data_IF_997966476232
#
_entry.id   IF_997966476232
#
_cell.length_a   1.000
_cell.length_b   1.000
_cell.length_c   1.000
_cell.angle_alpha   90.00
_cell.angle_beta   90.00
_cell.angle_gamma   90.00
#
_symmetry.space_group_name_H-M   'P 1'
#
loop_
_entity.id
_entity.type
_entity.pdbx_description
1 polymer ?
#
# COMPACT_ATOMS: atom_id res chain seq x y z
N UNK A 1 -17.67 -2.88 -16.68
CA UNK A 1 -15.73 -2.76 -16.24
C UNK A 1 -15.86 -4.31 -15.92
N UNK A 2 -14.26 -4.37 -17.03
CA UNK A 2 -13.87 -5.85 -17.29
C UNK A 2 -12.71 -5.90 -16.58
N UNK A 3 -13.04 -7.12 -15.49
CA UNK A 3 -11.92 -7.67 -14.32
C UNK A 3 -10.60 -8.17 -15.13
N UNK A 4 -10.61 -8.22 -16.39
CA UNK A 4 -9.56 -8.53 -17.50
C UNK A 4 -8.13 -7.27 -17.29
N UNK A 5 -8.39 -6.37 -17.32
CA UNK A 5 -8.03 -5.26 -16.72
C UNK A 5 -6.65 -4.49 -15.96
N UNK A 6 -7.47 -5.26 -14.68
CA UNK A 6 -7.24 -4.65 -13.07
C UNK A 6 -6.11 -5.67 -13.28
N UNK A 7 -4.76 -4.57 -12.77
CA UNK A 7 -3.21 -4.75 -11.94
C UNK A 7 -3.96 -5.38 -10.92
N UNK A 8 -2.72 -6.79 -11.02
CA UNK A 8 -3.00 -7.87 -9.84
C UNK A 8 -2.02 -7.20 -8.23
N UNK A 9 -3.11 -7.44 -7.36
CA UNK A 9 -2.04 -7.08 -6.09
C UNK A 9 -0.95 -8.07 -6.17
N UNK A 10 0.26 -7.49 -5.27
CA UNK A 10 1.49 -8.07 -5.00
C UNK A 10 1.82 -8.00 -3.32
N UNK A 11 1.18 -8.73 -2.11
CA UNK A 11 1.72 -8.64 -0.87
C UNK A 11 2.94 -8.58 -0.50
N UNK A 12 3.96 -7.72 -0.07
CA UNK A 12 4.95 -8.11 0.52
C UNK A 12 5.35 -8.08 1.76
N UNK A 13 5.89 -9.38 1.95
CA UNK A 13 6.32 -9.94 3.66
C UNK A 13 5.10 -10.42 4.24
N UNK A 14 4.82 -9.24 5.46
CA UNK A 14 3.42 -9.58 6.46
C UNK A 14 1.98 -8.71 5.80
N UNK A 15 2.35 -7.49 4.76
CA UNK A 15 1.35 -6.77 4.51
C UNK A 15 0.16 -7.30 4.47
N UNK A 16 -0.28 -8.20 3.93
CA UNK A 16 -1.95 -8.59 4.14
C UNK A 16 -2.34 -8.89 5.46
N UNK A 17 -1.47 -9.67 6.10
CA UNK A 17 -1.54 -9.82 7.61
C UNK A 17 -1.88 -8.52 8.16
N UNK A 18 -0.67 -7.45 8.10
CA UNK A 18 -1.19 -6.18 8.18
C UNK A 18 -2.19 -5.44 8.59
N UNK A 19 -2.76 -5.95 7.22
CA UNK A 19 -4.35 -5.47 6.85
C UNK A 19 -5.44 -6.32 7.34
N UNK A 20 -5.29 -7.97 7.74
CA UNK A 20 -6.36 -8.19 8.29
C UNK A 20 -6.16 -8.33 9.53
N UNK A 21 -5.76 -7.91 10.44
CA UNK A 21 -4.90 -7.30 11.99
C UNK A 21 -5.80 -5.33 12.28
N UNK A 22 -6.01 -4.91 11.17
CA UNK A 22 -6.90 -3.83 11.13
C UNK A 22 -8.38 -4.16 11.51
N UNK A 23 -8.70 -3.20 12.33
CA UNK A 23 -10.69 -2.94 12.30
C UNK A 23 -10.85 -2.68 11.29
N UNK A 24 -12.27 -3.66 10.95
CA UNK A 24 -13.21 -4.27 9.73
C UNK A 24 -13.30 -2.51 9.06
N UNK A 25 -13.54 -1.58 9.46
CA UNK A 25 -14.13 -0.54 8.57
C UNK A 25 -12.63 0.02 7.88
N UNK A 26 -11.47 -0.06 8.65
CA UNK A 26 -10.43 0.31 7.98
C UNK A 26 -9.80 -0.61 6.53
N UNK A 27 -10.24 -2.25 6.87
CA UNK A 27 -9.93 -3.22 5.89
C UNK A 27 -10.62 -2.48 5.03
N UNK A 28 -12.27 -2.83 5.30
CA UNK A 28 -12.46 -2.05 4.14
C UNK A 28 -12.73 -0.63 2.98
N UNK A 29 -11.94 -0.18 3.90
CA UNK A 29 -11.78 1.49 3.29
C UNK A 29 -10.09 1.35 2.26
N UNK A 30 -9.38 0.81 3.22
CA UNK A 30 -8.27 0.73 2.33
C UNK A 30 -8.34 -0.91 1.29
N UNK A 31 -9.45 -1.56 1.57
CA UNK A 31 -9.58 -2.67 0.29
C UNK A 31 -10.04 -1.53 -0.85
N UNK A 32 -11.26 -0.89 -1.15
CA UNK A 32 -11.63 -0.19 -1.64
C UNK A 32 -10.83 0.62 -2.68
N UNK A 33 -9.77 1.50 -1.78
CA UNK A 33 -8.49 2.50 -2.42
C UNK A 33 -7.59 1.85 -2.91
N UNK A 34 -7.55 0.43 -2.41
CA UNK A 34 -6.54 -0.28 -3.22
C UNK A 34 -7.31 -0.68 -4.62
N UNK A 35 -8.32 -1.54 -4.53
CA UNK A 35 -9.23 -1.48 -5.88
C UNK A 35 -9.22 -0.48 -6.78
N UNK A 36 -9.48 0.96 -6.65
CA UNK A 36 -9.12 2.06 -7.40
C UNK A 36 -7.58 1.89 -7.81
N UNK A 37 -6.53 1.31 -7.10
CA UNK A 37 -5.13 1.83 -7.72
C UNK A 37 -5.63 0.57 -8.55
N UNK A 38 -5.48 -0.69 -8.51
CA UNK A 38 -5.48 -1.74 -9.28
C UNK A 38 -6.18 -1.35 -10.80
N UNK A 39 -7.51 -0.30 -11.04
CA UNK A 39 -7.94 0.24 -11.96
C UNK A 39 -6.91 1.38 -12.73
N UNK A 40 -6.15 1.42 -11.81
CA UNK A 40 -5.24 2.77 -12.29
C UNK A 40 -5.94 4.16 -12.33
N UNK A 41 -7.01 3.97 -11.18
CA UNK A 41 -7.41 5.25 -10.67
C UNK A 41 -6.79 5.20 -9.50
N UNK A 42 -6.41 6.97 -9.09
CA UNK A 42 -6.02 7.07 -7.56
C UNK A 42 -6.93 6.91 -6.76
N UNK A 43 -6.33 6.46 -5.05
CA UNK A 43 -6.56 6.37 -3.94
C UNK A 43 -7.47 7.93 -3.61
N UNK A 44 -8.84 8.26 -3.21
CA UNK A 44 -8.91 9.41 -2.96
C UNK A 44 -8.39 10.04 -2.10
N UNK A 45 -7.43 9.90 -1.02
CA UNK A 45 -6.78 10.68 -0.13
C UNK A 45 -5.55 9.48 -0.39
N UNK A 46 -4.38 9.99 -0.46
CA UNK A 46 -3.15 9.52 -0.69
C UNK A 46 -2.04 10.90 -0.79
N UNK A 47 -0.62 10.19 -0.61
CA UNK A 47 0.34 11.42 -0.52
C UNK A 47 1.65 10.55 -1.18
N UNK A 48 2.87 10.97 -2.17
CA UNK A 48 4.11 10.29 -2.20
C UNK A 48 4.59 10.27 -1.39
N UNK A 49 5.48 9.07 -0.57
CA UNK A 49 6.42 8.87 0.36
C UNK A 49 7.62 8.09 -0.36
N UNK A 50 8.43 9.52 -0.90
CA UNK A 50 9.97 9.19 -1.21
C UNK A 50 11.22 9.14 -0.44
N UNK A 51 10.68 9.13 0.47
CA UNK A 51 11.35 8.37 2.03
C UNK A 51 11.71 6.77 1.76
N UNK A 52 10.29 6.13 1.32
CA UNK A 52 10.29 4.88 1.45
C UNK A 52 10.88 4.37 0.18
N UNK A 53 10.76 5.12 -1.03
CA UNK A 53 11.55 4.98 -2.22
C UNK A 53 10.48 5.88 -3.44
N UNK A 54 11.52 6.12 -4.94
CA UNK A 54 10.19 5.85 -5.83
C UNK A 54 9.44 5.63 -6.01
N UNK A 55 8.43 6.57 -6.51
CA UNK A 55 7.27 6.24 -6.54
C UNK A 55 6.25 5.52 -5.94
N UNK A 56 6.90 5.06 -4.55
CA UNK A 56 6.22 5.05 -3.47
C UNK A 56 4.68 5.76 -2.69
N UNK A 57 3.81 5.53 -3.02
CA UNK A 57 2.74 6.49 -2.37
C UNK A 57 2.06 5.68 -1.12
N UNK A 58 1.31 6.81 -0.13
CA UNK A 58 0.81 6.04 0.90
C UNK A 58 -0.95 6.64 1.08
N UNK A 59 -1.44 5.69 1.30
CA UNK A 59 -3.10 5.50 0.89
C UNK A 59 -3.21 6.11 2.69
N UNK A 60 -4.27 7.02 2.53
CA UNK A 60 -4.63 7.79 4.27
C UNK A 60 -6.22 7.27 4.16
N UNK A 61 -6.21 6.51 5.63
CA UNK A 61 -8.02 6.35 5.97
C UNK A 61 -7.84 7.18 6.94
N UNK A 62 -9.22 7.42 7.27
CA UNK A 62 -9.95 7.75 9.04
C UNK A 62 -11.12 6.76 9.09
N UNK A 63 -11.13 6.46 10.27
CA UNK A 63 -12.58 5.62 10.80
C UNK A 63 -12.53 5.87 11.70
N UNK A 64 -13.66 5.49 12.32
CA UNK A 64 -13.98 6.01 14.08
C UNK A 64 -13.08 4.97 15.08
N UNK A 65 -12.41 4.59 14.87
CA UNK A 65 -11.64 3.53 15.26
C UNK A 65 -9.82 4.35 15.01
N UNK A 66 -10.06 5.04 14.53
CA UNK A 66 -8.15 6.13 14.25
C UNK A 66 -8.15 6.05 12.65
N UNK A 67 -6.79 6.53 12.26
CA UNK A 67 -6.40 6.73 11.14
C UNK A 67 -4.96 5.64 10.26
N UNK A 68 -5.47 4.81 9.88
CA UNK A 68 -5.08 4.05 8.86
C UNK A 68 -4.11 4.18 7.72
N UNK A 69 -2.67 3.93 7.21
CA UNK A 69 -2.20 4.03 5.85
C UNK A 69 -1.76 2.65 5.47
N UNK A 70 -1.45 3.11 4.02
CA UNK A 70 -1.00 1.56 3.02
C UNK A 70 -0.02 2.41 2.36
N UNK A 71 1.50 1.77 2.64
CA UNK A 71 2.00 1.94 1.84
C UNK A 71 1.93 1.00 0.31
N UNK A 72 2.30 1.59 -0.79
CA UNK A 72 2.38 1.17 -1.90
C UNK A 72 2.80 1.37 -3.30
N UNK A 73 3.47 0.91 -4.07
CA UNK A 73 4.04 1.09 -5.44
C UNK A 73 3.26 0.48 -6.59
N UNK A 74 2.90 1.26 -7.99
CA UNK A 74 1.97 0.75 -9.04
C UNK A 74 3.28 0.81 -9.95
N UNK A 75 4.04 1.71 -10.20
CA UNK A 75 5.06 1.67 -10.93
C UNK A 75 5.58 0.68 -11.51
N UNK A 76 6.08 -0.44 -11.44
CA UNK A 76 6.65 -1.73 -11.64
C UNK A 76 5.95 -2.55 -12.52
N UNK A 77 5.06 -1.87 -13.29
CA UNK A 77 4.75 -2.42 -14.43
C UNK A 77 3.57 -3.38 -14.06
N UNK A 78 3.55 -4.37 -13.64
CA UNK A 78 2.92 -5.74 -13.56
C UNK A 78 1.92 -5.66 -12.44
N UNK A 79 2.09 -5.05 -11.44
CA UNK A 79 0.85 -5.32 -10.38
C UNK A 79 1.58 -3.80 -9.31
N UNK A 80 0.16 -3.90 -8.07
CA UNK A 80 0.22 -3.21 -7.57
C UNK A 80 0.95 -3.88 -5.95
N UNK A 81 2.34 -3.59 -5.66
CA UNK A 81 3.26 -3.95 -4.66
C UNK A 81 2.74 -3.13 -3.57
N UNK A 82 1.94 -3.86 -2.27
CA UNK A 82 1.23 -3.56 -1.29
C UNK A 82 2.36 -3.79 0.02
N UNK A 83 3.61 -2.58 0.35
CA UNK A 83 4.40 -2.84 1.23
C UNK A 83 4.13 -2.98 2.67
N UNK A 84 2.83 -2.29 3.23
CA UNK A 84 3.19 -1.98 4.58
C UNK A 84 1.63 -1.68 4.59
N UNK A 85 0.72 -1.97 6.05
CA UNK A 85 -0.59 -1.45 5.67
C UNK A 85 -0.55 -1.32 7.76
N UNK A 86 -0.67 0.11 8.45
CA UNK A 86 -0.51 -0.13 10.32
C UNK A 86 -1.63 1.10 10.29
N UNK A 87 -1.85 0.78 11.74
CA UNK A 87 -2.51 2.33 12.54
C UNK A 87 -1.66 3.42 12.44
N UNK A 88 -1.81 4.07 12.06
CA UNK A 88 -1.29 5.90 12.78
C UNK A 88 -1.68 6.11 14.13
N UNK A 89 -0.31 5.87 14.84
CA UNK A 89 -1.42 6.60 16.22
C UNK A 89 -0.43 8.32 16.64
N UNK A 90 0.61 8.92 15.69
CA UNK A 90 1.49 9.73 15.58
C UNK A 90 0.75 10.90 14.86
N UNK A 91 1.57 11.93 14.70
CA UNK A 91 1.45 13.20 13.57
C UNK A 91 2.82 12.93 12.74
N UNK A 92 3.50 12.09 12.26
CA UNK A 92 4.58 11.93 12.23
C UNK A 92 4.57 10.13 11.70
N UNK A 93 4.39 9.84 10.32
CA UNK A 93 4.94 8.37 10.12
C UNK A 93 6.62 7.67 10.80
N UNK A 94 6.21 7.00 11.55
CA UNK A 94 7.35 6.57 12.56
C UNK A 94 8.81 5.53 11.68
N UNK A 95 9.86 6.41 12.22
CA UNK A 95 10.46 5.60 11.46
C UNK A 95 10.72 4.35 11.28
N UNK A 96 10.22 3.47 11.89
CA UNK A 96 10.04 1.86 11.75
C UNK A 96 9.08 1.60 10.55
N UNK A 97 7.98 1.94 10.56
CA UNK A 97 7.09 1.89 9.29
C UNK A 97 7.53 2.20 8.24
N UNK A 98 8.49 3.65 7.76
CA UNK A 98 8.93 3.80 6.83
C UNK A 98 10.54 2.64 7.02
N UNK A 99 11.13 2.40 7.55
CA UNK A 99 12.09 1.76 7.34
C UNK A 99 11.74 0.28 7.07
N UNK A 100 10.32 0.02 7.56
CA UNK A 100 9.93 -1.35 7.07
C UNK A 100 9.37 -1.63 6.00
N UNK A 101 9.08 -0.24 5.13
CA UNK A 101 8.31 0.12 3.81
C UNK A 101 10.02 0.30 3.03
N UNK A 102 10.97 0.40 3.89
CA UNK A 102 11.87 0.59 2.44
C UNK A 102 12.66 -0.88 2.18
N UNK A 103 12.79 -1.58 3.37
CA UNK A 103 13.22 -3.02 3.34
C UNK A 103 11.79 -3.89 2.33
N UNK A 104 10.84 -3.35 2.05
CA UNK A 104 9.82 -4.20 1.57
C UNK A 104 9.74 -3.94 -0.07
N UNK A 105 10.33 -2.33 0.09
CA UNK A 105 10.25 -1.76 -1.18
C UNK A 105 11.22 -2.33 -1.87
N UNK A 106 12.56 -2.42 -1.63
CA UNK A 106 13.79 -3.44 -2.29
C UNK A 106 13.44 -4.87 -2.79
N UNK A 107 12.16 -5.73 -1.84
CA UNK A 107 12.02 -6.78 -2.24
C UNK A 107 10.89 -6.57 -3.50
N UNK A 108 10.36 -5.70 -3.20
CA UNK A 108 9.07 -5.60 -4.83
C UNK A 108 10.05 -5.41 -6.01
N UNK A 109 11.15 -4.83 -5.84
CA UNK A 109 11.66 -4.00 -7.03
C UNK A 109 12.50 -5.09 -7.54
N UNK A 110 12.84 -6.17 -6.65
CA UNK A 110 13.50 -7.47 -7.21
C UNK A 110 12.38 -8.39 -7.56
N UNK A 111 11.30 -8.57 -7.09
CA UNK A 111 10.34 -9.60 -7.94
C UNK A 111 9.90 -8.86 -9.28
N UNK A 112 9.86 -7.46 -9.03
CA UNK A 112 9.30 -7.35 -10.70
C UNK A 112 10.63 -7.13 -11.67
N UNK A 113 11.64 -7.76 -11.35
CA UNK A 113 12.93 -7.22 -11.97
C UNK A 113 13.00 -8.74 -12.58
N UNK A 114 12.90 -10.00 -11.65
CA UNK A 114 12.58 -11.39 -11.81
C UNK A 114 11.81 -11.60 -12.97
N UNK A 115 10.81 -10.83 -13.87
CA UNK A 115 9.67 -10.91 -14.03
C UNK A 115 9.56 -10.29 -15.45
N UNK A 116 10.08 -9.51 -15.61
CA UNK A 116 10.72 -8.24 -16.67
C UNK A 116 11.49 -9.01 -18.33
#
# INVERSE_FOLDING_TARGET
MNRGDEKPIRWVGSALDDLRDLPAAAQDDLGYQLGRAQQGLDPDDWKPMKDVGPGCREIRVHTPDGAFRTFYVAQFGEAIYVLHCFHKKTQKTSKADIDLGRRRYKAAQAYAQERS
#
